data_IF_975848168980
#
_entry.id   IF_975848168980
#
_cell.length_a   1.000
_cell.length_b   1.000
_cell.length_c   1.000
_cell.angle_alpha   90.00
_cell.angle_beta   90.00
_cell.angle_gamma   90.00
#
_symmetry.space_group_name_H-M   'P 1'
#
loop_
_entity.id
_entity.type
_entity.pdbx_description
1 polymer ?
#
# COMPACT_ATOMS: atom_id res chain seq x y z
N UNK A 1 3.38 2.36 4.17
CA UNK A 1 3.04 3.15 3.19
C UNK A 1 1.68 3.54 2.86
N UNK A 2 1.53 4.81 2.61
CA UNK A 2 0.12 5.43 2.04
C UNK A 2 0.12 5.55 0.90
N UNK A 3 -1.14 4.90 0.59
CA UNK A 3 -1.84 5.17 -0.81
C UNK A 3 -3.45 5.53 -0.74
N UNK A 4 -3.70 6.17 -1.72
CA UNK A 4 -5.07 6.03 -2.38
C UNK A 4 -5.59 6.18 -3.45
N UNK A 5 -6.53 5.45 -4.03
CA UNK A 5 -6.52 4.81 -5.53
C UNK A 5 -8.44 4.21 -5.13
N UNK A 6 -8.65 3.64 -6.89
CA UNK A 6 -9.43 2.60 -6.73
C UNK A 6 -9.32 1.32 -6.05
N UNK A 7 -10.76 0.92 -4.72
CA UNK A 7 -10.39 0.00 -3.98
C UNK A 7 -9.66 -1.87 -4.18
N UNK A 8 -10.19 -2.08 -5.59
CA UNK A 8 -9.63 -3.32 -6.17
C UNK A 8 -7.90 -3.13 -6.33
N UNK A 9 -7.53 -1.74 -7.06
CA UNK A 9 -6.04 -1.65 -7.22
C UNK A 9 -5.12 -1.29 -6.14
N UNK A 10 -5.77 -0.74 -4.55
CA UNK A 10 -5.45 -0.64 -3.40
C UNK A 10 -5.04 -2.24 -2.74
N UNK A 11 -6.22 -2.98 -2.86
CA UNK A 11 -6.32 -4.42 -2.39
C UNK A 11 -5.20 -5.36 -3.26
N UNK A 12 -4.80 -5.30 -4.35
CA UNK A 12 -3.89 -5.46 -4.97
C UNK A 12 -2.30 -5.19 -4.73
N UNK A 13 -2.54 -3.99 -4.35
CA UNK A 13 -0.95 -3.23 -3.79
C UNK A 13 -0.89 -4.02 -2.02
N UNK A 14 -1.79 -4.15 -1.71
CA UNK A 14 -2.10 -4.50 -0.06
C UNK A 14 -1.38 -6.14 -0.02
N UNK A 15 -1.67 -7.25 -1.23
CA UNK A 15 -1.70 -8.31 -1.61
C UNK A 15 -0.10 -8.81 -1.79
N UNK A 16 0.83 -7.58 -2.08
CA UNK A 16 2.02 -7.82 -2.92
C UNK A 16 2.69 -7.58 -1.72
N UNK A 17 2.05 -6.22 -0.49
CA UNK A 17 3.03 -6.14 0.72
C UNK A 17 3.43 -7.20 1.38
N UNK A 18 1.99 -8.61 1.88
CA UNK A 18 1.90 -9.81 2.46
C UNK A 18 3.16 -10.70 1.72
N UNK A 19 3.46 -10.37 0.29
CA UNK A 19 4.53 -11.27 -0.45
C UNK A 19 5.83 -10.37 -0.11
N UNK A 20 6.22 -9.13 -0.06
CA UNK A 20 7.02 -8.23 -0.45
C UNK A 20 8.04 -8.79 -1.52
N UNK A 21 9.04 -7.86 -1.54
CA UNK A 21 9.88 -7.65 -2.41
C UNK A 21 10.27 -9.36 -2.55
N UNK A 22 11.27 -9.63 -3.68
CA UNK A 22 12.14 -11.15 -3.62
C UNK A 22 13.07 -11.39 -2.74
N UNK A 23 13.54 -10.47 -1.65
CA UNK A 23 14.82 -10.98 -0.99
C UNK A 23 14.36 -10.28 0.40
N UNK A 24 13.30 -9.83 0.90
CA UNK A 24 12.71 -9.58 2.05
C UNK A 24 11.53 -10.78 2.83
N UNK A 25 11.26 -11.42 3.76
CA UNK A 25 10.44 -11.56 4.29
C UNK A 25 9.47 -11.21 5.43
N UNK A 26 8.10 -11.05 5.26
CA UNK A 26 6.97 -10.21 5.47
C UNK A 26 6.60 -10.87 7.18
N UNK A 27 6.94 -10.33 8.10
CA UNK A 27 6.46 -11.16 8.97
C UNK A 27 4.94 -10.65 9.40
N UNK A 28 4.50 -9.36 9.38
CA UNK A 28 2.98 -9.03 9.76
C UNK A 28 2.56 -7.43 8.64
N UNK A 29 1.75 -7.72 7.80
CA UNK A 29 1.05 -6.31 7.51
C UNK A 29 0.03 -5.90 8.51
N UNK A 30 0.10 -4.61 9.12
CA UNK A 30 -0.97 -4.20 9.74
C UNK A 30 -2.04 -3.06 8.79
N UNK A 31 -3.05 -3.37 8.80
CA UNK A 31 -3.63 -2.47 7.70
C UNK A 31 -5.49 -1.46 8.05
N UNK A 32 -4.93 -0.18 8.10
CA UNK A 32 -6.02 1.05 8.36
C UNK A 32 -6.63 1.26 7.02
N UNK A 33 -7.78 1.71 7.42
CA UNK A 33 -8.74 2.21 5.78
C UNK A 33 -9.03 3.22 6.22
N UNK A 34 -8.61 4.38 5.82
CA UNK A 34 -9.48 5.61 5.60
C UNK A 34 -10.22 5.85 4.68
N UNK A 35 -10.67 7.22 4.75
CA UNK A 35 -11.70 8.28 3.53
C UNK A 35 -11.00 8.39 2.30
N UNK A 36 -11.24 8.33 0.97
CA UNK A 36 -10.34 8.71 0.34
C UNK A 36 -10.37 10.29 0.56
N UNK A 37 -9.28 11.09 -0.26
CA UNK A 37 -9.21 12.42 0.34
C UNK A 37 -8.32 13.38 -0.96
N UNK A 38 -8.32 12.22 -1.79
CA UNK A 38 -7.60 12.89 -3.17
C UNK A 38 -6.10 13.82 -2.93
N UNK A 39 -5.43 13.67 -1.62
CA UNK A 39 -4.29 14.12 -1.26
C UNK A 39 -2.60 13.78 -2.36
N UNK A 40 -2.97 12.81 -3.12
CA UNK A 40 -2.20 12.15 -3.99
C UNK A 40 -2.61 11.84 -5.06
N UNK A 41 -1.45 12.73 -5.94
CA UNK A 41 -1.93 12.53 -7.74
C UNK A 41 -0.52 11.41 -8.26
N UNK A 42 0.39 11.04 -7.13
CA UNK A 42 1.68 10.38 -7.73
C UNK A 42 2.09 10.05 -6.73
N UNK A 43 2.85 8.29 -6.67
CA UNK A 43 3.46 7.92 -5.75
C UNK A 43 5.21 8.58 -5.81
N UNK A 44 5.65 8.42 -4.72
CA UNK A 44 7.02 9.49 -4.32
C UNK A 44 7.54 7.77 -3.04
N UNK A 45 9.27 8.21 -2.82
CA UNK A 45 9.86 7.71 -1.95
C UNK A 45 9.92 8.57 -0.97
N UNK A 46 9.88 8.83 0.13
CA UNK A 46 10.43 9.52 1.06
C UNK A 46 11.70 9.37 2.25
N UNK A 47 12.51 9.91 2.03
CA UNK A 47 13.63 9.49 3.15
C UNK A 47 13.79 9.95 4.42
#
# INVERSE_FOLDING_TARGET
>A
IVMEGEEDKVKELINWCYRGPGSAIVEKVDIEWEKYRGEFNSFGIRG
#
